data_IF_459248161244
#
_entry.id   IF_459248161244
#
_cell.length_a   1.000
_cell.length_b   1.000
_cell.length_c   1.000
_cell.angle_alpha   90.00
_cell.angle_beta   90.00
_cell.angle_gamma   90.00
#
_symmetry.space_group_name_H-M   'P 1'
#
loop_
_entity.id
_entity.type
_entity.pdbx_description
1 polymer ?
#
# COMPACT_ATOMS: atom_id res chain seq x y z
N UNK A 1 38.12 -7.70 74.12
CA UNK A 1 38.46 -7.66 72.26
C UNK A 1 36.64 -7.28 71.93
N UNK A 2 36.53 -6.54 71.77
CA UNK A 2 35.53 -6.13 71.20
C UNK A 2 35.08 -6.06 69.92
N UNK A 3 34.55 -6.70 69.24
CA UNK A 3 34.53 -6.97 68.04
C UNK A 3 33.00 -5.82 66.95
N UNK A 4 33.70 -4.61 66.28
CA UNK A 4 32.90 -4.05 65.44
C UNK A 4 32.13 -4.43 64.45
N UNK A 5 30.88 -4.96 64.36
CA UNK A 5 29.72 -5.24 62.98
C UNK A 5 30.04 -3.65 62.38
N UNK A 6 30.48 -3.47 61.17
CA UNK A 6 29.62 -2.41 60.43
C UNK A 6 28.72 -3.35 59.59
N UNK A 7 27.31 -2.49 59.85
CA UNK A 7 26.62 -3.12 58.85
C UNK A 7 26.38 -1.99 57.21
N UNK A 8 26.41 -2.77 56.26
CA UNK A 8 26.60 -1.91 54.77
C UNK A 8 25.05 -1.70 54.34
N UNK A 9 24.90 -0.16 54.28
CA UNK A 9 23.20 -0.02 54.24
C UNK A 9 23.38 0.15 52.39
N UNK A 10 22.78 -1.11 52.38
CA UNK A 10 22.76 -1.33 50.69
C UNK A 10 21.73 0.23 49.76
N UNK A 11 21.67 1.15 49.47
CA UNK A 11 21.01 1.83 48.74
C UNK A 11 20.19 1.52 47.47
N UNK A 12 19.25 0.82 47.51
CA UNK A 12 18.68 0.62 45.89
C UNK A 12 17.93 2.24 45.49
N UNK A 13 18.13 2.78 44.50
CA UNK A 13 18.33 3.35 43.55
C UNK A 13 17.06 3.01 42.82
N UNK A 14 15.77 2.81 43.01
CA UNK A 14 14.73 2.67 41.82
C UNK A 14 14.86 3.21 40.83
N UNK A 15 14.97 3.58 39.79
CA UNK A 15 14.93 4.17 38.73
C UNK A 15 13.80 3.99 38.01
N UNK A 16 13.31 5.13 38.18
CA UNK A 16 11.68 5.43 37.25
C UNK A 16 11.83 4.97 35.85
N UNK A 17 11.37 3.46 35.61
CA UNK A 17 11.03 3.56 34.15
C UNK A 17 10.24 4.30 33.64
N UNK A 18 10.60 5.26 32.94
CA UNK A 18 9.86 6.12 31.92
C UNK A 18 8.65 5.30 30.92
N UNK A 19 7.49 4.65 31.40
CA UNK A 19 6.75 4.03 30.54
C UNK A 19 6.21 5.19 29.88
N UNK A 20 6.95 5.56 28.48
CA UNK A 20 6.38 6.23 27.55
C UNK A 20 4.97 5.51 26.96
N UNK A 21 3.47 6.11 27.45
CA UNK A 21 2.21 5.94 27.03
C UNK A 21 2.51 6.41 25.41
N UNK A 22 2.53 5.16 24.75
CA UNK A 22 2.25 5.15 23.29
C UNK A 22 0.61 5.51 23.35
N UNK A 23 0.74 7.04 22.89
CA UNK A 23 -0.65 7.36 22.58
C UNK A 23 -1.41 6.62 21.64
N UNK A 24 -2.52 6.10 22.17
CA UNK A 24 -3.35 5.12 21.09
C UNK A 24 -4.20 5.79 20.20
N UNK A 25 -3.70 5.56 19.08
CA UNK A 25 -4.13 6.00 17.94
C UNK A 25 -4.87 4.34 17.15
N UNK A 26 -5.78 5.16 16.12
CA UNK A 26 -6.08 3.85 15.69
C UNK A 26 -8.01 4.55 16.23
N UNK A 27 -8.57 3.76 14.47
CA UNK A 27 -10.39 3.94 14.57
C UNK A 27 -10.22 5.52 14.21
N UNK A 28 -11.27 6.39 15.04
CA UNK A 28 -11.25 7.73 14.88
C UNK A 28 -9.76 8.84 15.14
N UNK A 29 -9.08 8.65 15.67
CA UNK A 29 -7.58 9.24 15.91
C UNK A 29 -6.56 8.67 15.28
N UNK A 30 -6.23 9.53 14.54
CA UNK A 30 -5.11 9.33 13.56
C UNK A 30 -3.63 8.84 14.04
N UNK A 31 -2.75 7.55 13.57
CA UNK A 31 -1.67 8.03 14.01
C UNK A 31 -0.42 8.79 13.21
N UNK A 32 0.28 9.13 14.11
CA UNK A 32 1.29 10.70 13.16
C UNK A 32 2.85 9.81 13.47
N UNK A 33 3.15 10.39 11.98
CA UNK A 33 4.84 9.68 11.63
C UNK A 33 5.43 10.82 11.43
N UNK A 34 6.68 10.43 10.87
CA UNK A 34 7.02 12.00 10.26
C UNK A 34 7.04 11.73 8.82
N UNK A 35 6.64 13.46 8.88
CA UNK A 35 6.00 13.89 7.16
C UNK A 35 3.71 13.76 7.21
N UNK A 36 3.41 13.08 8.18
CA UNK A 36 1.90 12.79 7.51
C UNK A 36 1.18 11.69 8.77
N UNK A 37 -0.02 11.52 8.15
CA UNK A 37 -0.87 10.61 9.15
C UNK A 37 -1.25 9.71 8.61
N UNK A 38 -1.80 8.81 9.23
CA UNK A 38 -2.25 7.88 8.64
C UNK A 38 -3.82 7.24 9.68
N UNK A 39 -5.04 6.69 9.39
CA UNK A 39 -5.64 5.70 9.66
C UNK A 39 -5.59 4.32 9.89
N UNK A 40 -6.37 3.75 11.04
CA UNK A 40 -6.50 1.81 10.91
C UNK A 40 -7.29 1.44 11.45
N UNK A 41 -7.91 0.60 11.26
CA UNK A 41 -9.21 -0.02 11.63
C UNK A 41 -8.68 -1.53 11.83
N UNK A 42 -8.69 -2.27 12.77
CA UNK A 42 -8.78 -3.93 13.32
C UNK A 42 -9.90 -4.83 12.74
N UNK A 43 -9.24 -6.03 12.43
CA UNK A 43 -10.58 -6.48 12.47
C UNK A 43 -11.43 -7.04 13.61
N UNK A 44 -12.50 -6.86 14.03
CA UNK A 44 -13.02 -6.92 15.62
C UNK A 44 -12.88 -8.77 16.18
N UNK A 45 -12.66 -9.69 15.56
CA UNK A 45 -12.43 -10.54 16.28
C UNK A 45 -11.28 -11.61 16.66
N UNK A 46 -10.25 -10.40 16.59
CA UNK A 46 -9.05 -10.57 16.86
C UNK A 46 -8.18 -11.20 16.49
N UNK A 47 -8.50 -12.12 14.62
CA UNK A 47 -8.29 -12.72 13.72
C UNK A 47 -7.33 -11.82 13.21
N UNK A 48 -5.97 -11.35 13.45
CA UNK A 48 -5.12 -10.63 12.57
C UNK A 48 -4.33 -10.70 11.97
N UNK A 49 -4.60 -11.35 10.34
CA UNK A 49 -3.36 -11.74 9.63
C UNK A 49 -2.31 -11.13 8.52
N UNK A 50 -2.80 -9.83 8.52
CA UNK A 50 -1.76 -8.82 7.58
C UNK A 50 -2.43 -7.60 7.75
N UNK A 51 -2.33 -6.55 6.74
CA UNK A 51 -2.58 -4.84 6.74
C UNK A 51 -2.99 -4.65 5.24
N UNK A 52 -3.62 -4.23 4.75
CA UNK A 52 -4.15 -3.29 4.14
C UNK A 52 -3.46 -1.53 4.03
N UNK A 53 -2.64 -1.66 3.04
CA UNK A 53 -1.64 0.13 3.34
C UNK A 53 -2.59 0.58 2.27
N UNK A 54 -3.62 1.39 2.16
CA UNK A 54 -4.20 1.71 1.00
C UNK A 54 -4.56 3.38 0.74
N UNK A 55 -3.74 3.85 -0.16
CA UNK A 55 -3.60 5.70 -0.91
C UNK A 55 -4.69 5.80 -1.55
N UNK A 56 -5.70 6.85 -1.67
CA UNK A 56 -6.76 7.68 -1.36
C UNK A 56 -6.70 8.11 -3.26
N UNK A 57 -7.61 8.33 -3.42
CA UNK A 57 -7.54 9.03 -4.77
C UNK A 57 -7.58 10.81 -4.61
N UNK A 58 -7.57 11.10 -5.49
CA UNK A 58 -7.09 13.13 -6.02
C UNK A 58 -8.37 13.38 -4.88
N UNK A 59 -8.46 14.75 -3.89
CA UNK A 59 -9.09 16.00 -3.48
C UNK A 59 -9.89 14.71 -2.57
N UNK A 60 -9.06 13.64 -2.03
CA UNK A 60 -9.44 12.34 -0.75
C UNK A 60 -8.07 13.13 0.23
N UNK A 61 -8.92 12.09 1.51
CA UNK A 61 -8.11 12.41 2.51
C UNK A 61 -8.01 10.77 3.18
N UNK A 62 -7.55 10.31 4.65
CA UNK A 62 -7.17 9.02 5.08
C UNK A 62 -8.58 9.06 5.56
N UNK A 63 -9.22 9.74 6.17
CA UNK A 63 -10.43 9.94 7.10
C UNK A 63 -11.58 9.96 6.45
N UNK A 64 -11.55 10.17 5.31
CA UNK A 64 -12.55 10.37 3.71
C UNK A 64 -12.20 9.07 3.13
N UNK A 65 -11.24 8.26 3.29
CA UNK A 65 -10.95 6.65 2.81
C UNK A 65 -11.76 5.87 3.57
N UNK A 66 -11.46 5.72 5.20
CA UNK A 66 -12.53 5.40 6.24
C UNK A 66 -13.91 4.61 6.24
N UNK A 67 -14.43 6.13 5.55
CA UNK A 67 -15.69 6.35 5.40
C UNK A 67 -16.18 5.26 4.11
N UNK A 68 -15.07 5.09 3.19
CA UNK A 68 -15.75 4.05 2.40
C UNK A 68 -15.72 2.37 2.35
N UNK A 69 -16.82 2.17 3.44
CA UNK A 69 -16.91 1.40 4.13
C UNK A 69 -16.50 -0.04 3.37
N UNK A 70 -17.32 0.10 2.08
CA UNK A 70 -16.92 -1.48 1.13
C UNK A 70 -16.02 -1.94 1.24
N UNK A 71 -14.83 -1.23 0.69
CA UNK A 71 -13.28 -1.66 0.78
C UNK A 71 -13.21 -1.55 2.48
N UNK A 72 -12.99 -0.85 3.07
CA UNK A 72 -12.95 -1.31 4.75
C UNK A 72 -12.95 -2.96 4.81
N UNK A 73 -14.89 -3.03 5.37
CA UNK A 73 -15.43 -3.92 5.45
C UNK A 73 -14.50 -5.21 4.70
N UNK A 74 -14.48 -5.36 3.49
CA UNK A 74 -14.05 -6.59 2.72
C UNK A 74 -12.60 -6.56 3.35
N UNK A 75 -11.94 -5.70 3.35
CA UNK A 75 -10.80 -5.51 4.18
C UNK A 75 -10.28 -6.56 5.39
N UNK A 76 -11.58 -6.19 6.22
CA UNK A 76 -11.43 -6.66 7.71
C UNK A 76 -11.86 -8.04 7.55
N UNK A 77 -13.07 -8.40 6.50
CA UNK A 77 -13.46 -9.44 6.31
C UNK A 77 -12.21 -11.00 5.70
N UNK A 78 -11.15 -10.11 5.28
CA UNK A 78 -9.72 -11.16 5.13
C UNK A 78 -8.88 -11.27 6.02
N UNK A 79 -9.22 -10.52 7.68
CA UNK A 79 -8.55 -10.48 8.84
C UNK A 79 -7.52 -9.76 8.31
N UNK A 80 -7.29 -8.95 7.43
CA UNK A 80 -6.35 -7.67 7.33
C UNK A 80 -6.84 -6.57 8.01
N UNK A 81 -6.28 -5.64 9.03
CA UNK A 81 -6.45 -4.58 8.79
C UNK A 81 -6.24 -3.59 8.09
N UNK A 82 -7.49 -2.62 7.86
CA UNK A 82 -7.01 -1.66 7.30
C UNK A 82 -6.62 -0.08 7.53
N UNK A 83 -5.81 -0.02 6.39
CA UNK A 83 -4.50 1.55 6.51
C UNK A 83 -5.00 2.85 5.49
N UNK A 84 -5.51 3.72 6.23
CA UNK A 84 -5.72 4.64 4.83
C UNK A 84 -4.39 5.60 5.47
N UNK A 85 -3.79 5.77 4.55
CA UNK A 85 -2.50 6.97 4.79
C UNK A 85 -2.58 8.38 3.73
N UNK A 86 -2.62 9.40 4.99
CA UNK A 86 -2.91 10.90 4.50
C UNK A 86 -2.02 11.45 3.11
N UNK A 87 -2.43 11.87 2.17
CA UNK A 87 -2.25 13.04 1.25
C UNK A 87 -1.72 14.06 1.56
N UNK A 88 -0.80 14.61 1.03
CA UNK A 88 -0.85 16.29 0.97
C UNK A 88 -2.08 16.99 0.06
N UNK A 89 -2.56 17.77 0.96
CA UNK A 89 -3.31 18.88 0.09
C UNK A 89 -4.91 17.80 -0.41
N UNK A 90 -4.85 16.68 -0.27
CA UNK A 90 -5.85 15.26 -1.02
C UNK A 90 -5.05 14.59 -2.62
N UNK A 91 -3.62 15.04 -2.44
CA UNK A 91 -2.59 14.36 -3.56
C UNK A 91 -1.60 13.29 -2.93
N UNK A 92 -0.61 13.14 -4.01
CA UNK A 92 0.74 12.52 -3.72
C UNK A 92 1.59 13.14 -4.84
N UNK A 93 2.92 12.99 -4.10
CA UNK A 93 4.03 13.83 -4.42
C UNK A 93 5.26 12.71 -5.36
N UNK A 94 4.94 12.21 -6.28
CA UNK A 94 5.56 11.22 -6.82
C UNK A 94 5.98 11.88 -8.15
N UNK A 95 7.14 11.56 -8.84
CA UNK A 95 7.74 11.84 -10.09
C UNK A 95 6.95 11.97 -11.04
N UNK A 96 6.66 13.33 -12.07
CA UNK A 96 5.84 13.92 -12.75
C UNK A 96 4.27 13.66 -12.65
N UNK A 97 3.88 14.06 -10.98
CA UNK A 97 2.74 14.13 -10.14
C UNK A 97 2.46 15.65 -10.39
N UNK A 98 1.23 15.87 -10.49
CA UNK A 98 0.75 17.79 -10.39
C UNK A 98 1.52 18.23 -8.74
N UNK A 99 1.14 17.32 -7.84
CA UNK A 99 1.87 17.58 -6.51
C UNK A 99 3.13 17.51 -6.50
N UNK A 100 3.67 18.36 -4.97
CA UNK A 100 4.90 17.81 -4.98
C UNK A 100 5.17 18.96 -3.58
N UNK A 101 6.07 18.55 -2.92
CA UNK A 101 6.45 19.25 -1.25
C UNK A 101 6.09 17.96 0.08
N UNK A 102 6.40 16.81 -0.42
CA UNK A 102 6.76 15.65 0.23
C UNK A 102 7.57 14.68 -0.14
N UNK A 103 8.52 13.77 0.43
CA UNK A 103 9.59 12.56 0.24
C UNK A 103 8.76 11.86 0.65
N UNK A 104 7.91 11.31 -0.49
CA UNK A 104 6.59 10.09 -0.11
C UNK A 104 7.00 9.11 0.21
N UNK A 105 8.16 8.55 -0.71
CA UNK A 105 9.43 6.96 -0.01
C UNK A 105 10.13 7.41 1.19
N UNK A 106 10.17 8.33 1.85
CA UNK A 106 10.82 8.28 3.50
C UNK A 106 9.19 8.35 4.15
N UNK A 107 8.32 8.93 4.02
CA UNK A 107 6.96 9.09 4.73
C UNK A 107 6.93 7.70 4.92
N UNK A 108 6.36 6.78 3.43
CA UNK A 108 5.57 5.65 3.33
C UNK A 108 6.48 4.83 4.50
N UNK A 109 7.88 5.00 4.38
CA UNK A 109 8.87 3.99 4.80
C UNK A 109 8.88 4.27 6.32
N UNK A 110 8.60 5.66 7.13
CA UNK A 110 8.07 5.62 8.44
C UNK A 110 6.62 5.14 8.95
N UNK A 111 5.91 5.09 7.87
CA UNK A 111 4.71 4.49 7.73
C UNK A 111 4.32 3.12 8.09
N UNK A 112 5.35 2.40 7.51
CA UNK A 112 5.81 0.76 7.33
C UNK A 112 6.14 0.49 8.92
N UNK A 113 7.82 1.28 9.27
CA UNK A 113 7.94 1.01 10.39
C UNK A 113 7.25 1.08 11.82
N UNK A 114 6.30 1.97 11.85
CA UNK A 114 5.30 2.58 12.76
C UNK A 114 4.18 1.50 12.94
N UNK A 115 3.75 0.70 11.74
CA UNK A 115 2.82 -0.42 11.52
C UNK A 115 3.45 -1.65 11.90
N UNK A 116 4.90 -2.09 11.80
CA UNK A 116 5.82 -2.96 12.44
C UNK A 116 5.76 -2.43 13.69
N UNK A 117 6.49 -2.01 13.77
CA UNK A 117 6.49 -1.65 15.83
C UNK A 117 5.35 -1.93 16.55
N UNK A 118 4.01 -0.83 16.31
CA UNK A 118 2.54 -1.03 16.97
C UNK A 118 2.02 -2.57 16.71
N UNK A 119 2.06 -3.05 15.73
CA UNK A 119 1.31 -4.51 15.39
C UNK A 119 1.99 -5.41 14.98
N UNK A 120 3.63 -5.44 14.75
CA UNK A 120 4.47 -6.81 14.35
C UNK A 120 4.29 -6.65 13.00
N UNK A 121 3.45 -6.26 11.60
CA UNK A 121 3.19 -6.20 10.40
C UNK A 121 4.66 -6.21 9.97
N UNK A 122 5.06 -7.47 9.37
CA UNK A 122 6.07 -7.67 8.38
C UNK A 122 5.51 -7.64 6.62
N UNK A 123 7.04 -7.68 6.15
CA UNK A 123 6.68 -7.60 5.01
C UNK A 123 5.54 -7.99 3.89
N UNK A 124 5.87 -9.78 4.37
CA UNK A 124 5.05 -10.57 4.50
C UNK A 124 3.70 -10.79 4.43
N UNK A 125 3.56 -9.41 5.36
CA UNK A 125 1.83 -9.23 6.16
C UNK A 125 1.02 -8.22 5.37
N UNK A 126 1.99 -7.34 4.32
CA UNK A 126 1.72 -5.90 4.12
C UNK A 126 1.64 -5.81 2.83
N UNK A 127 0.45 -5.84 2.21
CA UNK A 127 -0.07 -5.18 0.92
C UNK A 127 -0.41 -4.03 0.99
N UNK A 128 0.08 -3.48 -0.38
CA UNK A 128 -0.08 -2.27 -0.69
C UNK A 128 -1.11 -1.96 -1.45
N UNK A 129 -1.72 -0.42 -1.45
CA UNK A 129 -3.28 -0.68 -2.81
C UNK A 129 -3.08 0.85 -2.79
N UNK A 130 -4.42 0.98 -3.79
CA UNK A 130 -5.01 2.45 -4.05
C UNK A 130 -5.63 2.59 -5.06
N UNK A 131 -6.73 3.93 -5.07
CA UNK A 131 -7.20 3.63 -6.32
C UNK A 131 -7.18 5.67 -6.99
N UNK A 132 -6.92 5.41 -8.43
CA UNK A 132 -6.78 6.50 -9.36
C UNK A 132 -5.29 7.17 -8.82
N UNK A 133 -4.96 8.22 -8.49
CA UNK A 133 -3.79 9.24 -8.61
C UNK A 133 -3.07 8.30 -7.34
N UNK A 134 -3.92 7.66 -6.17
CA UNK A 134 -3.26 6.47 -5.31
C UNK A 134 -3.22 5.28 -5.65
N UNK A 135 -3.49 4.86 -6.79
CA UNK A 135 -2.87 3.91 -7.30
C UNK A 135 -1.59 4.15 -8.01
N UNK A 136 -1.41 5.29 -8.57
CA UNK A 136 0.31 5.99 -8.96
C UNK A 136 0.73 5.43 -7.85
N UNK A 137 0.68 6.29 -6.59
CA UNK A 137 1.37 6.54 -5.51
C UNK A 137 1.59 4.90 -4.87
N UNK A 138 1.05 3.59 -5.26
CA UNK A 138 1.29 2.55 -4.96
C UNK A 138 2.16 2.18 -5.61
N UNK A 139 2.31 2.32 -7.12
CA UNK A 139 3.01 1.85 -8.35
C UNK A 139 4.58 2.18 -7.90
N UNK A 140 4.54 3.67 -7.69
CA UNK A 140 5.71 4.27 -7.38
C UNK A 140 5.96 3.53 -5.91
N UNK A 141 5.83 3.41 -5.16
CA UNK A 141 5.94 2.18 -3.60
C UNK A 141 6.84 1.15 -4.11
N UNK A 142 5.81 0.55 -4.84
CA UNK A 142 6.17 -1.38 -5.29
C UNK A 142 7.47 -1.01 -6.41
N UNK A 143 7.99 -0.01 -6.96
CA UNK A 143 8.89 0.85 -7.83
C UNK A 143 10.13 1.10 -6.61
N UNK A 144 10.01 1.90 -5.57
CA UNK A 144 11.24 1.99 -4.52
C UNK A 144 11.16 1.24 -3.95
N UNK A 145 9.98 0.58 -2.87
CA UNK A 145 10.15 -0.13 -1.98
C UNK A 145 9.09 -1.89 -1.90
N UNK A 146 9.53 -2.17 -3.36
CA UNK A 146 8.35 -3.42 -3.60
C UNK A 146 8.82 -4.50 -2.20
N UNK A 147 10.51 -4.39 -1.86
CA UNK A 147 11.12 -5.45 -0.55
C UNK A 147 9.92 -5.37 0.42
N UNK A 148 9.47 -4.59 0.96
CA UNK A 148 8.75 -3.93 2.42
C UNK A 148 7.20 -4.93 2.41
N UNK A 149 6.77 -5.01 1.07
CA UNK A 149 5.19 -5.83 0.85
C UNK A 149 5.01 -7.17 -0.21
N UNK A 150 3.86 -7.74 1.02
CA UNK A 150 3.76 -9.08 0.07
C UNK A 150 3.07 -9.08 -1.33
N UNK A 151 2.76 -7.82 -1.67
CA UNK A 151 2.39 -7.76 -2.98
C UNK A 151 1.22 -6.69 -3.31
N UNK A 152 0.97 -5.84 -4.24
CA UNK A 152 0.27 -4.64 -4.56
C UNK A 152 -0.91 -4.80 -5.27
N UNK A 153 -2.09 -4.31 -5.01
CA UNK A 153 -3.44 -4.44 -5.88
C UNK A 153 -4.05 -3.22 -6.05
N UNK A 154 -4.32 -2.52 -7.02
CA UNK A 154 -4.46 -1.40 -7.32
C UNK A 154 -5.41 -1.18 -8.34
N UNK A 155 -6.48 -0.35 -8.36
CA UNK A 155 -7.38 0.15 -9.51
C UNK A 155 -7.25 1.65 -10.06
N UNK A 156 -7.59 1.43 -11.17
CA UNK A 156 -7.75 2.71 -12.31
C UNK A 156 -6.33 3.58 -12.19
N UNK A 157 -5.29 3.49 -12.16
CA UNK A 157 -3.86 4.65 -12.14
C UNK A 157 -2.71 3.48 -11.86
N UNK A 158 -1.83 4.00 -12.49
CA UNK A 158 -0.56 3.74 -13.11
C UNK A 158 0.42 4.50 -13.08
N UNK A 159 1.63 4.43 -13.33
CA UNK A 159 2.93 5.27 -13.78
C UNK A 159 2.60 6.78 -14.55
N UNK A 160 3.03 7.82 -14.37
CA UNK A 160 3.21 8.95 -15.02
C UNK A 160 4.06 8.93 -16.01
N UNK A 161 3.75 9.83 -17.76
CA UNK A 161 4.42 10.21 -17.82
C UNK A 161 5.62 11.45 -17.82
N UNK A 162 6.83 11.16 -17.98
CA UNK A 162 7.65 10.02 -18.94
C UNK A 162 7.78 9.06 -17.83
N UNK A 163 7.31 7.75 -18.49
CA UNK A 163 7.69 6.59 -17.42
C UNK A 163 8.78 6.68 -16.96
N UNK A 164 8.96 5.73 -15.62
CA UNK A 164 10.41 5.02 -15.34
C UNK A 164 10.41 4.29 -16.06
N UNK A 165 11.94 4.13 -16.02
CA UNK A 165 12.66 3.24 -17.01
C UNK A 165 12.55 1.86 -15.94
N UNK A 166 12.80 0.51 -16.11
CA UNK A 166 12.73 -0.14 -15.15
C UNK A 166 14.24 -0.29 -14.26
N UNK A 167 15.39 0.53 -14.74
CA UNK A 167 16.27 0.16 -14.13
C UNK A 167 16.14 1.68 -12.70
N UNK A 168 14.72 2.16 -13.12
CA UNK A 168 14.64 3.09 -12.29
C UNK A 168 13.78 2.83 -10.54
N UNK A 169 13.15 1.91 -10.99
CA UNK A 169 12.50 0.74 -9.91
C UNK A 169 13.89 -0.02 -9.10
N UNK A 170 14.14 0.83 -8.18
CA UNK A 170 15.54 -0.08 -6.98
C UNK A 170 14.92 -1.10 -6.60
N UNK A 171 13.73 -1.34 -5.74
CA UNK A 171 13.08 -2.62 -5.29
C UNK A 171 13.41 -3.76 -6.00
N UNK A 172 12.58 -4.99 -5.09
CA UNK A 172 12.57 -6.06 -6.09
C UNK A 172 10.60 -5.99 -5.75
N UNK A 173 9.90 -5.89 -6.90
CA UNK A 173 8.94 -5.60 -7.23
C UNK A 173 8.02 -6.96 -6.95
N UNK A 174 6.70 -6.66 -6.14
CA UNK A 174 5.97 -7.38 -5.21
C UNK A 174 5.36 -8.26 -6.52
N UNK A 175 4.47 -8.89 -6.36
CA UNK A 175 3.14 -9.25 -6.80
C UNK A 175 2.22 -8.49 -7.28
N UNK A 176 1.11 -8.79 -7.93
CA UNK A 176 0.80 -7.48 -8.84
C UNK A 176 -0.32 -8.32 -8.79
N UNK A 177 -1.54 -7.06 -8.65
CA UNK A 177 -2.79 -7.59 -9.60
C UNK A 177 -3.81 -6.14 -9.51
N UNK A 178 -3.49 -5.77 -11.10
CA UNK A 178 -4.52 -4.22 -11.11
C UNK A 178 -5.58 -4.66 -11.74
N UNK A 179 -6.21 -3.70 -11.24
CA UNK A 179 -7.71 -3.80 -12.17
C UNK A 179 -7.95 -2.66 -13.05
N UNK A 180 -8.34 -2.25 -14.23
CA UNK A 180 -8.44 -1.27 -14.75
C UNK A 180 -9.87 -1.28 -15.72
N UNK A 181 -10.48 -0.53 -15.99
CA UNK A 181 -11.68 -0.61 -16.63
C UNK A 181 -11.71 0.35 -18.29
N UNK A 182 -12.15 -0.33 -19.41
CA UNK A 182 -12.42 -0.24 -20.82
C UNK A 182 -13.40 0.78 -20.67
N UNK A 183 -14.28 1.70 -20.06
CA UNK A 183 -14.95 2.66 -20.26
C UNK A 183 -14.31 3.79 -18.96
N UNK A 184 -13.55 3.74 -18.62
CA UNK A 184 -11.92 4.54 -17.69
C UNK A 184 -12.24 6.10 -18.84
N UNK A 185 -12.54 6.93 -18.63
CA UNK A 185 -12.12 8.44 -18.55
C UNK A 185 -11.15 9.15 -17.84
N UNK A 186 -10.74 9.29 -16.63
CA UNK A 186 -10.74 9.56 -15.64
C UNK A 186 -9.07 9.78 -15.96
N UNK A 187 -8.89 8.22 -15.70
CA UNK A 187 -7.34 7.51 -16.09
C UNK A 187 -7.62 6.92 -17.31
N UNK A 188 -7.92 7.31 -18.59
CA UNK A 188 -7.50 6.30 -19.31
C UNK A 188 -6.44 5.02 -19.67
N UNK A 189 -6.66 3.82 -20.16
CA UNK A 189 -6.12 2.59 -20.49
C UNK A 189 -4.71 3.51 -21.29
N UNK A 190 -4.81 4.44 -22.01
CA UNK A 190 -3.60 5.00 -22.97
C UNK A 190 -2.98 6.11 -22.14
N UNK A 191 -3.81 6.74 -20.59
CA UNK A 191 -3.30 8.13 -20.26
C UNK A 191 -4.07 9.16 -21.13
N UNK A 192 -3.85 10.32 -20.42
CA UNK A 192 -4.11 11.58 -20.63
C UNK A 192 -3.45 12.70 -20.01
N UNK A 193 -3.50 13.96 -20.93
CA UNK A 193 -2.88 15.24 -20.71
C UNK A 193 -3.96 15.71 -19.04
N UNK A 194 -2.87 16.09 -18.33
CA UNK A 194 -3.82 16.83 -17.33
C UNK A 194 -3.19 18.22 -17.09
N UNK A 195 -3.95 19.41 -17.85
CA UNK A 195 -3.92 20.69 -17.83
C UNK A 195 -2.56 20.45 -19.19
N UNK A 196 -1.33 21.28 -19.44
CA UNK A 196 -0.46 21.66 -20.47
C UNK A 196 0.91 20.64 -19.94
N UNK A 197 0.80 20.48 -18.44
CA UNK A 197 2.23 20.02 -18.28
C UNK A 197 2.49 18.51 -17.79
N UNK A 198 1.34 18.12 -17.11
CA UNK A 198 1.73 16.65 -16.90
C UNK A 198 0.76 15.62 -17.73
N UNK A 199 0.76 14.51 -17.27
CA UNK A 199 0.37 13.28 -18.75
C UNK A 199 0.43 12.10 -17.85
N UNK A 200 -0.68 11.58 -17.33
CA UNK A 200 -1.09 9.97 -16.97
C UNK A 200 -0.47 9.22 -18.13
N UNK A 201 0.17 7.77 -17.94
CA UNK A 201 1.04 7.19 -18.20
C UNK A 201 0.05 6.18 -18.73
N UNK A 202 0.62 5.31 -19.84
CA UNK A 202 -0.22 3.98 -20.16
C UNK A 202 -0.02 2.78 -19.74
N UNK A 203 -1.46 2.24 -19.21
CA UNK A 203 -1.35 1.37 -18.44
C UNK A 203 -0.44 0.11 -18.52
N UNK A 204 -0.78 -0.63 -19.76
CA UNK A 204 0.25 -1.38 -20.53
C UNK A 204 1.13 -1.96 -20.85
N UNK A 205 2.17 0.07 -20.73
CA UNK A 205 3.56 0.39 -20.98
C UNK A 205 4.17 0.19 -19.02
N UNK A 206 3.03 0.54 -18.16
CA UNK A 206 3.51 0.89 -16.35
C UNK A 206 3.97 -0.55 -16.79
N UNK A 207 2.41 -1.84 -16.97
CA UNK A 207 2.79 -3.03 -16.29
C UNK A 207 4.14 -3.88 -16.87
N UNK A 208 4.13 -3.42 -18.60
CA UNK A 208 5.36 -3.85 -19.07
C UNK A 208 6.42 -3.45 -17.91
N UNK A 209 6.79 -2.35 -17.61
CA UNK A 209 8.04 -1.34 -17.02
C UNK A 209 8.49 -2.88 -15.43
N UNK A 210 7.01 -2.63 -15.22
CA UNK A 210 6.89 -4.00 -13.94
C UNK A 210 7.27 -5.29 -13.90
N UNK A 211 6.97 -5.87 -14.66
CA UNK A 211 7.10 -7.08 -15.34
C UNK A 211 8.59 -7.16 -15.91
N UNK A 212 8.93 -6.32 -16.57
CA UNK A 212 10.68 -6.47 -16.97
C UNK A 212 11.28 -6.22 -15.62
N UNK A 213 11.22 -5.28 -14.62
CA UNK A 213 11.99 -5.03 -13.59
C UNK A 213 11.93 -6.62 -12.88
N UNK A 214 10.40 -7.00 -12.41
CA UNK A 214 10.32 -8.11 -11.69
C UNK A 214 11.12 -9.00 -12.61
N UNK A 215 11.84 -9.67 -13.82
CA UNK A 215 12.18 -10.61 -14.99
C UNK A 215 11.27 -11.71 -15.15
N UNK A 216 9.84 -10.97 -15.33
CA UNK A 216 8.74 -12.08 -15.62
C UNK A 216 8.89 -12.89 -16.63
N UNK A 217 8.47 -14.47 -16.74
CA UNK A 217 8.53 -14.75 -18.04
C UNK A 217 7.37 -14.27 -19.41
N UNK A 218 7.53 -13.28 -19.53
CA UNK A 218 6.24 -13.06 -20.54
C UNK A 218 6.09 -13.68 -21.72
N UNK A 219 6.57 -15.06 -22.01
CA UNK A 219 6.09 -16.18 -22.79
C UNK A 219 5.46 -16.96 -22.39
N UNK A 220 5.30 -17.28 -21.41
CA UNK A 220 4.08 -17.85 -20.38
C UNK A 220 2.86 -17.00 -19.66
N UNK A 221 2.71 -16.45 -20.67
CA UNK A 221 1.29 -15.05 -20.20
C UNK A 221 0.03 -15.79 -20.64
N UNK A 222 -0.73 -15.87 -19.71
CA UNK A 222 -2.05 -16.77 -19.68
C UNK A 222 -3.42 -16.04 -19.19
N UNK A 223 -4.54 -16.37 -19.88
CA UNK A 223 -5.67 -15.59 -19.41
C UNK A 223 -5.65 -16.55 -17.67
N UNK A 224 -6.83 -15.39 -17.41
CA UNK A 224 -6.78 -16.35 -15.96
C UNK A 224 -8.40 -15.40 -15.76
N UNK A 225 -9.61 -15.94 -14.96
CA UNK A 225 -10.60 -15.34 -14.39
C UNK A 225 -10.68 -14.89 -12.99
N UNK A 226 -10.53 -13.67 -12.90
CA UNK A 226 -11.20 -13.14 -11.25
C UNK A 226 -11.94 -12.87 -10.63
N UNK A 227 -13.11 -13.26 -10.25
CA UNK A 227 -14.53 -13.12 -10.26
C UNK A 227 -15.47 -12.61 -11.08
N UNK A 228 -14.86 -13.65 -12.32
CA UNK A 228 -15.77 -13.05 -13.84
C UNK A 228 -15.22 -12.20 -14.67
N UNK A 229 -14.24 -11.64 -14.26
CA UNK A 229 -12.68 -10.41 -14.53
C UNK A 229 -11.87 -10.77 -15.59
N UNK A 230 -11.85 -11.00 -16.79
CA UNK A 230 -10.72 -11.43 -17.44
C UNK A 230 -9.45 -10.73 -17.33
N UNK A 231 -8.37 -11.84 -16.83
CA UNK A 231 -7.29 -11.09 -16.46
C UNK A 231 -5.74 -11.41 -17.42
N UNK A 232 -4.64 -10.64 -17.90
CA UNK A 232 -3.78 -11.36 -18.47
C UNK A 232 -2.64 -11.30 -16.89
N UNK A 233 -2.46 -13.09 -16.37
CA UNK A 233 -1.55 -13.20 -15.78
C UNK A 233 -0.16 -13.60 -16.66
N UNK A 234 0.84 -12.66 -15.57
CA UNK A 234 2.56 -13.40 -16.04
C UNK A 234 2.96 -13.96 -14.72
N UNK A 235 3.03 -15.21 -14.72
CA UNK A 235 3.61 -16.13 -13.23
C UNK A 235 5.24 -15.99 -13.60
N UNK A 236 5.55 -16.38 -12.91
CA UNK A 236 6.81 -16.72 -12.59
C UNK A 236 7.65 -15.42 -12.42
N UNK A 237 7.46 -14.10 -12.10
CA UNK A 237 8.26 -13.40 -11.52
C UNK A 237 9.23 -13.47 -10.35
N UNK A 238 10.11 -12.74 -10.05
CA UNK A 238 11.09 -13.31 -9.16
C UNK A 238 10.46 -13.42 -8.08
N UNK A 239 9.48 -12.57 -7.62
CA UNK A 239 8.39 -12.61 -6.22
C UNK A 239 7.06 -13.05 -6.38
N UNK A 240 6.31 -13.78 -7.49
CA UNK A 240 5.36 -14.13 -7.65
C UNK A 240 4.92 -12.96 -9.14
N UNK A 241 3.41 -13.60 -9.40
CA UNK A 241 2.59 -12.90 -10.54
C UNK A 241 2.76 -11.72 -10.80
N UNK A 242 2.09 -11.22 -11.98
CA UNK A 242 1.81 -9.94 -12.52
C UNK A 242 0.53 -10.03 -13.31
N UNK A 243 -0.72 -9.64 -12.53
CA UNK A 243 -1.81 -10.22 -13.07
C UNK A 243 -2.08 -8.59 -13.66
N UNK A 244 -3.41 -8.65 -14.52
CA UNK A 244 -3.40 -7.32 -15.17
C UNK A 244 -5.14 -7.52 -15.57
N UNK A 245 -6.24 -7.22 -14.90
CA UNK A 245 -7.34 -7.24 -14.65
C UNK A 245 -8.07 -6.08 -15.52
N UNK A 246 -8.92 -6.39 -16.43
CA UNK A 246 -9.54 -5.67 -17.35
C UNK A 246 -10.99 -5.51 -17.88
N UNK A 247 -12.11 -4.57 -16.92
CA UNK A 247 -13.49 -4.85 -16.86
C UNK A 247 -14.13 -3.70 -17.63
N UNK A 248 -15.52 -3.91 -18.03
CA UNK A 248 -16.22 -3.58 -18.48
C UNK A 248 -16.99 -1.80 -18.07
N UNK A 249 -16.13 -1.83 -16.66
CA UNK A 249 -16.76 -0.58 -15.80
C UNK A 249 -15.88 0.84 -15.94
N UNK A 250 -15.93 1.80 -15.54
CA UNK A 250 -15.42 3.24 -15.81
C UNK A 250 -14.22 3.38 -14.07
N UNK A 251 -14.41 4.09 -13.77
CA UNK A 251 -13.31 4.74 -12.70
C UNK A 251 -13.37 4.32 -11.51
N UNK A 252 -13.51 3.08 -10.61
CA UNK A 252 -13.57 2.18 -9.98
C UNK A 252 -12.75 1.95 -9.07
N UNK A 253 -12.91 1.49 -7.40
CA UNK A 253 -12.03 0.71 -6.91
C UNK A 253 -13.36 -0.59 -6.31
N UNK A 254 -13.81 -1.48 -6.85
CA UNK A 254 -14.57 -2.48 -6.07
C UNK A 254 -14.27 -3.53 -4.79
N UNK A 255 -15.59 -3.87 -3.91
CA UNK A 255 -15.00 -4.43 -3.04
C UNK A 255 -14.96 -5.76 -3.37
N UNK A 256 -15.55 -6.35 -4.77
CA UNK A 256 -15.69 -7.39 -5.20
C UNK A 256 -14.07 -7.64 -6.01
N UNK A 257 -13.97 -6.86 -6.35
CA UNK A 257 -12.41 -7.06 -7.73
C UNK A 257 -11.50 -7.21 -6.07
N UNK A 258 -11.66 -6.67 -5.15
CA UNK A 258 -10.46 -6.59 -4.01
C UNK A 258 -10.64 -7.95 -3.13
N UNK A 259 -12.07 -8.64 -3.08
CA UNK A 259 -11.92 -9.92 -2.17
C UNK A 259 -11.37 -10.55 -3.07
N UNK A 260 -11.52 -10.75 -4.51
CA UNK A 260 -10.85 -11.61 -5.14
C UNK A 260 -9.56 -11.80 -5.54
N UNK A 261 -8.56 -9.79 -5.84
CA UNK A 261 -7.21 -9.70 -5.40
C UNK A 261 -6.82 -10.09 -4.17
N UNK A 262 -7.50 -10.02 -3.07
CA UNK A 262 -6.76 -10.82 -1.31
C UNK A 262 -6.79 -12.11 -1.53
N UNK A 263 -7.80 -12.88 -1.78
CA UNK A 263 -7.93 -14.26 -1.68
C UNK A 263 -6.72 -14.97 -2.88
N UNK A 264 -6.62 -14.42 -3.79
CA UNK A 264 -5.78 -14.76 -5.04
C UNK A 264 -4.32 -14.74 -4.58
N UNK A 265 -3.99 -13.54 -3.12
CA UNK A 265 -2.28 -13.23 -2.98
C UNK A 265 -2.44 -14.45 -1.74
N UNK A 266 -3.55 -15.28 -1.31
CA UNK A 266 -3.58 -15.93 -0.39
C UNK A 266 -3.96 -15.28 1.40
N UNK A 267 -4.90 -14.80 1.12
CA UNK A 267 -5.51 -13.84 2.22
C UNK A 267 -7.17 -14.18 2.07
N UNK A 268 -7.41 -15.93 1.98
CA UNK A 268 -8.92 -15.66 2.42
C UNK A 268 -9.76 -15.33 3.36
N UNK A 269 -11.08 -15.23 2.96
CA UNK A 269 -11.85 -14.70 4.05
C UNK A 269 -11.95 -15.85 5.45
#
# INVERSE_FOLDING_TARGET
>A
MLSRLFAVLVFFVAIPSSVFAMTTCGGEVACSVRGGDYHIELPSDGDLRGVYVFFHGYKSSAKLQMLQRRLVDMTLAHHLAYVAVDGIEGSWSFPNSPQSGRDEKAFIADVFQDLHNRYGFSPDKTVIGGFSIGASMAWYTACQQGERTRAMVTFSGVFWNPLPKAADCVAAIPPIIHFHGTAEQTFPLSGRAIGTRFRQGNAFESIAIMRSRGKCDVAIARKVTLDGIQCDDVPRCIRGDSVMCIHNGGHEARADMLDAALTAIGFPR
#
